data_IF_677314684211
#
_entry.id   IF_677314684211
#
_cell.length_a   1.000
_cell.length_b   1.000
_cell.length_c   1.000
_cell.angle_alpha   90.00
_cell.angle_beta   90.00
_cell.angle_gamma   90.00
#
_symmetry.space_group_name_H-M   'P 1'
#
loop_
_entity.id
_entity.type
_entity.pdbx_description
1 polymer ?
#
# COMPACT_ATOMS: atom_id res chain seq x y z
N UNK A 1 33.26 14.18 -43.70
CA UNK A 1 32.63 14.44 -42.88
C UNK A 1 31.86 13.27 -41.93
N UNK A 2 31.88 13.39 -40.73
CA UNK A 2 31.92 12.33 -40.08
C UNK A 2 30.80 12.55 -38.74
N UNK A 3 29.47 11.70 -39.63
CA UNK A 3 28.12 11.78 -38.12
C UNK A 3 28.70 11.20 -36.82
N UNK A 4 28.90 11.97 -36.05
CA UNK A 4 29.33 11.63 -34.67
C UNK A 4 27.97 11.08 -33.72
N UNK A 5 27.54 9.51 -34.15
CA UNK A 5 26.40 8.90 -33.49
C UNK A 5 26.87 8.62 -32.02
N UNK A 6 26.00 9.79 -31.27
CA UNK A 6 25.98 9.82 -30.13
C UNK A 6 25.05 8.24 -29.23
N UNK A 7 25.68 7.91 -29.08
CA UNK A 7 25.48 6.82 -28.15
C UNK A 7 24.98 7.02 -26.57
N UNK A 8 23.31 7.23 -26.92
CA UNK A 8 22.90 7.76 -25.77
C UNK A 8 22.11 6.73 -24.71
N UNK A 9 23.66 5.86 -23.86
CA UNK A 9 23.35 4.99 -23.23
C UNK A 9 22.16 5.02 -22.30
N UNK A 10 21.23 4.47 -22.36
CA UNK A 10 20.03 4.15 -21.83
C UNK A 10 20.54 4.15 -19.97
N UNK A 11 19.83 4.93 -19.39
CA UNK A 11 20.31 4.82 -17.89
C UNK A 11 19.44 3.70 -17.22
N UNK A 12 19.79 2.43 -17.13
CA UNK A 12 18.79 1.06 -16.72
C UNK A 12 18.21 1.70 -15.33
N UNK A 13 16.68 1.29 -15.70
CA UNK A 13 15.68 2.18 -14.91
C UNK A 13 15.96 1.15 -13.93
N UNK A 14 15.92 1.84 -12.41
CA UNK A 14 16.07 1.09 -11.36
C UNK A 14 15.17 -0.50 -11.17
N UNK A 15 15.67 -1.42 -10.67
CA UNK A 15 15.29 -2.35 -10.41
C UNK A 15 14.33 -2.38 -9.06
N UNK A 16 13.10 -2.49 -9.01
CA UNK A 16 12.62 -2.60 -7.50
C UNK A 16 11.66 -4.14 -6.84
N UNK A 17 12.34 -4.22 -6.16
CA UNK A 17 11.66 -5.56 -5.54
C UNK A 17 10.41 -4.62 -4.76
N UNK A 18 9.42 -5.14 -4.97
CA UNK A 18 8.11 -4.91 -4.11
C UNK A 18 7.57 -6.02 -3.24
N UNK A 19 7.61 -5.33 -2.13
CA UNK A 19 6.77 -6.33 -0.98
C UNK A 19 5.67 -6.05 -0.20
N UNK A 20 4.51 -6.69 -0.33
CA UNK A 20 3.11 -6.58 0.48
C UNK A 20 3.14 -7.58 1.38
N UNK A 21 3.28 -7.17 2.50
CA UNK A 21 2.96 -7.83 3.66
C UNK A 21 1.34 -7.84 4.74
N UNK A 22 0.80 -9.00 4.07
CA UNK A 22 -0.05 -9.13 4.78
C UNK A 22 -0.23 -10.17 5.67
N UNK A 23 -1.68 -10.06 6.94
CA UNK A 23 -1.81 -10.76 7.81
C UNK A 23 -1.58 -12.52 7.86
N UNK A 24 -1.99 -12.97 6.16
CA UNK A 24 -2.35 -14.11 6.01
C UNK A 24 -1.31 -14.42 4.81
N UNK A 25 -0.59 -13.51 4.39
CA UNK A 25 0.23 -14.05 3.13
C UNK A 25 1.28 -12.04 3.31
N UNK A 26 2.67 -13.16 3.32
CA UNK A 26 3.39 -11.63 1.89
C UNK A 26 3.67 -11.95 0.92
N UNK A 27 3.16 -11.18 -0.12
CA UNK A 27 3.48 -11.22 -1.71
C UNK A 27 4.61 -10.23 -1.96
N UNK A 28 5.68 -11.00 -2.92
CA UNK A 28 6.44 -9.91 -3.76
C UNK A 28 6.67 -10.51 -5.00
N UNK A 29 6.95 -9.07 -6.11
CA UNK A 29 7.45 -8.82 -7.13
C UNK A 29 8.12 -8.36 -7.48
N UNK A 30 9.46 -8.40 -8.46
CA UNK A 30 10.69 -7.64 -8.67
C UNK A 30 10.16 -6.83 -10.13
N UNK A 31 10.74 -5.97 -10.24
CA UNK A 31 10.52 -5.26 -11.64
C UNK A 31 11.25 -6.01 -12.60
N UNK A 32 10.27 -5.99 -13.87
CA UNK A 32 10.54 -6.97 -15.17
C UNK A 32 9.76 -8.43 -14.95
N UNK A 33 9.26 -8.63 -13.25
CA UNK A 33 8.92 -10.34 -13.25
C UNK A 33 7.33 -10.04 -13.65
N UNK A 34 6.88 -11.31 -14.14
CA UNK A 34 5.67 -11.54 -14.85
C UNK A 34 4.63 -11.98 -13.52
N UNK A 35 5.20 -12.93 -12.58
CA UNK A 35 4.59 -13.43 -11.58
C UNK A 35 5.07 -13.06 -10.32
N UNK A 36 3.84 -12.74 -9.09
CA UNK A 36 4.20 -12.65 -8.28
C UNK A 36 4.48 -14.13 -7.63
N UNK A 37 5.18 -13.94 -6.15
CA UNK A 37 5.41 -14.71 -5.54
C UNK A 37 5.15 -14.69 -4.28
N UNK A 38 4.03 -15.54 -3.66
CA UNK A 38 4.30 -15.75 -2.33
C UNK A 38 4.38 -16.70 -0.82
N UNK A 39 4.02 -16.37 0.28
CA UNK A 39 4.40 -17.32 1.29
C UNK A 39 3.78 -17.01 2.70
N UNK A 40 3.12 -17.41 3.70
CA UNK A 40 2.38 -17.60 4.41
C UNK A 40 2.90 -16.61 5.29
N UNK A 41 1.99 -16.01 6.14
CA UNK A 41 2.37 -14.88 6.94
C UNK A 41 1.58 -15.37 8.22
N UNK A 42 1.53 -14.66 9.40
CA UNK A 42 0.35 -15.43 10.15
C UNK A 42 1.15 -14.23 12.02
N UNK A 43 0.74 -14.80 13.03
CA UNK A 43 0.66 -14.48 14.26
C UNK A 43 2.14 -14.76 14.83
N UNK A 44 2.83 -15.93 13.82
CA UNK A 44 4.70 -15.62 14.83
C UNK A 44 5.06 -15.06 13.67
N UNK A 45 4.97 -14.47 13.04
CA UNK A 45 5.68 -14.04 11.67
C UNK A 45 6.56 -12.60 12.27
N UNK A 46 7.73 -12.50 12.19
CA UNK A 46 8.52 -11.50 12.73
C UNK A 46 9.51 -10.79 11.68
N UNK A 47 9.21 -9.57 11.64
CA UNK A 47 10.44 -9.28 10.73
C UNK A 47 11.59 -9.78 9.79
N UNK A 48 12.27 -9.97 11.28
CA UNK A 48 13.68 -11.03 10.47
C UNK A 48 13.39 -12.42 9.54
N UNK A 49 12.15 -12.75 10.42
CA UNK A 49 11.84 -13.85 9.17
C UNK A 49 10.77 -14.00 7.97
N UNK A 50 10.84 -12.58 7.70
CA UNK A 50 10.02 -11.86 6.75
C UNK A 50 11.19 -11.83 5.68
N UNK A 51 12.22 -11.01 6.37
CA UNK A 51 13.20 -10.76 5.38
C UNK A 51 13.96 -12.22 4.89
N UNK A 52 13.97 -13.13 6.22
CA UNK A 52 14.91 -14.55 5.38
C UNK A 52 14.35 -14.92 4.28
N UNK A 53 12.75 -14.78 4.28
CA UNK A 53 11.82 -15.61 3.76
C UNK A 53 11.59 -15.03 2.49
N UNK A 54 11.99 -13.74 2.32
CA UNK A 54 11.67 -12.83 1.12
C UNK A 54 12.96 -12.77 -0.04
N UNK A 55 14.24 -13.00 0.72
CA UNK A 55 15.63 -13.85 0.30
C UNK A 55 15.84 -14.76 -0.16
N UNK A 56 14.66 -15.77 0.12
CA UNK A 56 14.90 -17.25 -0.68
C UNK A 56 14.18 -16.93 -1.78
N UNK A 57 12.89 -16.52 -1.83
CA UNK A 57 12.21 -16.66 -3.02
C UNK A 57 12.57 -15.58 -4.05
N UNK A 58 13.07 -14.44 -3.76
CA UNK A 58 13.88 -13.24 -4.58
C UNK A 58 15.31 -13.82 -4.79
N UNK A 59 15.52 -15.11 -4.45
CA UNK A 59 17.19 -15.24 -5.24
C UNK A 59 17.46 -15.14 -6.16
N UNK A 60 16.71 -15.87 -7.39
CA UNK A 60 17.12 -15.51 -8.43
C UNK A 60 16.55 -14.10 -9.43
N UNK A 61 16.44 -13.19 -8.13
CA UNK A 61 15.83 -11.77 -9.29
C UNK A 61 16.96 -10.64 -9.21
N UNK A 62 17.08 -9.77 -9.76
CA UNK A 62 18.04 -8.91 -9.61
C UNK A 62 17.11 -7.45 -9.03
N UNK A 63 17.51 -7.28 -8.40
CA UNK A 63 16.98 -5.93 -7.80
C UNK A 63 18.03 -4.87 -7.06
N UNK A 64 17.68 -3.38 -7.56
CA UNK A 64 18.79 -2.53 -6.92
C UNK A 64 17.78 -1.91 -5.43
N UNK A 65 16.66 -1.64 -5.33
CA UNK A 65 15.71 -1.57 -4.09
C UNK A 65 14.66 -1.76 -3.82
N UNK A 66 14.30 -2.02 -2.73
CA UNK A 66 12.94 -2.80 -2.05
C UNK A 66 11.82 -1.49 -1.60
N UNK A 67 10.38 -2.03 -1.84
CA UNK A 67 9.31 -0.96 -1.65
C UNK A 67 9.27 -2.66 -0.34
N UNK A 68 8.18 -1.89 0.58
CA UNK A 68 7.58 -2.64 1.89
C UNK A 68 6.28 -2.31 1.75
N UNK A 69 5.05 -2.63 1.45
CA UNK A 69 3.99 -2.42 2.33
C UNK A 69 3.56 -2.75 3.49
N UNK A 70 3.64 -2.26 4.84
CA UNK A 70 3.59 -2.58 6.01
C UNK A 70 1.75 -2.79 6.53
N UNK A 71 1.68 -3.53 7.19
CA UNK A 71 0.22 -3.04 7.49
C UNK A 71 -0.43 -2.61 8.95
N UNK A 72 -0.11 -1.44 8.93
CA UNK A 72 -0.06 -0.53 10.17
C UNK A 72 0.67 0.78 9.99
N UNK A 73 0.60 1.31 10.90
CA UNK A 73 0.79 2.89 11.00
C UNK A 73 2.31 3.22 10.52
N UNK A 74 2.76 3.95 9.28
CA UNK A 74 3.86 4.34 8.91
C UNK A 74 3.94 5.52 8.69
N UNK A 75 4.98 6.51 9.49
CA UNK A 75 5.28 7.86 9.12
C UNK A 75 6.71 7.88 8.96
N UNK A 76 6.94 8.43 7.83
CA UNK A 76 8.56 9.18 7.26
C UNK A 76 9.15 7.75 7.30
N UNK A 77 8.97 6.38 6.44
CA UNK A 77 9.13 5.57 6.58
C UNK A 77 9.48 4.51 8.22
N UNK A 78 9.11 5.28 8.96
CA UNK A 78 9.37 4.77 10.54
C UNK A 78 8.27 3.84 10.90
N UNK A 79 7.91 2.61 10.91
CA UNK A 79 6.89 2.01 11.48
C UNK A 79 6.52 2.42 13.15
N UNK A 80 5.69 2.96 13.25
CA UNK A 80 4.93 3.17 14.82
C UNK A 80 4.92 2.24 15.52
N UNK A 81 4.09 1.07 15.18
CA UNK A 81 3.50 0.33 16.05
C UNK A 81 3.47 -0.99 15.28
N UNK A 82 3.89 -2.20 16.34
CA UNK A 82 4.25 -3.99 15.64
C UNK A 82 2.88 -3.83 15.43
N UNK A 83 2.32 -4.89 13.89
CA UNK A 83 1.24 -5.16 13.43
C UNK A 83 0.61 -6.37 14.60
N UNK A 84 -0.91 -5.91 14.04
CA UNK A 84 -1.68 -6.74 14.81
C UNK A 84 -1.96 -8.01 14.67
N UNK A 85 -1.53 -8.34 13.50
CA UNK A 85 -1.69 -9.94 12.68
C UNK A 85 -0.42 -10.82 12.60
N UNK A 86 0.45 -10.07 13.19
CA UNK A 86 1.79 -10.67 12.88
C UNK A 86 2.53 -10.78 14.56
N UNK A 87 3.89 -11.43 14.29
CA UNK A 87 4.73 -10.96 15.61
C UNK A 87 5.05 -9.77 15.74
N UNK A 88 5.62 -9.70 17.41
CA UNK A 88 5.89 -8.32 17.42
C UNK A 88 7.63 -8.07 16.77
N UNK A 89 8.05 -7.15 16.88
CA UNK A 89 9.74 -6.70 16.72
C UNK A 89 10.05 -6.04 14.78
N UNK A 90 9.11 -5.42 14.70
CA UNK A 90 8.81 -4.97 13.31
C UNK A 90 9.47 -3.06 13.89
N UNK A 91 8.92 -2.68 15.01
CA UNK A 91 9.58 -1.59 14.85
C UNK A 91 10.57 -1.52 15.55
N UNK A 92 11.58 -0.22 14.55
CA UNK A 92 13.11 -0.17 14.79
C UNK A 92 13.83 -1.44 14.13
N UNK A 93 12.97 -2.17 13.25
CA UNK A 93 14.17 -2.98 12.90
C UNK A 93 14.61 -2.22 11.66
N UNK A 94 15.93 -2.92 11.63
CA UNK A 94 16.65 -2.22 10.25
C UNK A 94 16.68 -2.70 9.21
N UNK A 95 15.36 -2.92 8.09
CA UNK A 95 14.91 -3.40 7.08
C UNK A 95 16.40 -3.03 5.92
N UNK A 96 16.97 -1.67 6.17
CA UNK A 96 18.27 -1.71 5.12
C UNK A 96 19.40 -2.37 5.54
N UNK A 97 20.04 -2.54 6.37
CA UNK A 97 20.72 -3.75 6.88
C UNK A 97 20.44 -4.96 7.01
N UNK A 98 19.23 -5.05 7.37
CA UNK A 98 18.92 -6.34 6.69
C UNK A 98 18.88 -7.06 5.31
N UNK A 99 17.96 -6.26 4.03
CA UNK A 99 18.56 -6.72 2.81
C UNK A 99 19.63 -6.27 2.41
N UNK A 100 20.59 -5.52 2.90
CA UNK A 100 21.66 -5.11 1.94
C UNK A 100 21.56 -4.16 1.04
N UNK A 101 20.20 -3.70 0.49
CA UNK A 101 20.10 -2.62 -0.11
C UNK A 101 19.15 -1.69 0.50
N UNK A 102 18.64 -0.47 -0.12
CA UNK A 102 18.11 0.70 -0.19
C UNK A 102 16.63 0.14 0.23
N UNK A 103 15.93 0.41 1.56
CA UNK A 103 14.28 0.54 1.40
C UNK A 103 13.61 1.31 2.06
N UNK A 104 12.08 1.19 1.26
CA UNK A 104 11.73 1.88 1.46
C UNK A 104 10.24 1.40 2.39
N UNK A 105 9.55 1.96 3.27
CA UNK A 105 8.50 1.36 4.43
C UNK A 105 7.40 2.35 3.94
N UNK A 106 6.15 2.03 3.50
CA UNK A 106 5.04 2.57 3.51
C UNK A 106 4.11 1.75 4.40
N UNK A 107 2.83 2.84 4.29
CA UNK A 107 1.51 1.51 4.79
C UNK A 107 1.17 0.77 4.03
N UNK A 108 0.46 -0.53 3.81
CA UNK A 108 0.21 -0.83 2.49
C UNK A 108 -1.21 -0.66 1.65
N UNK A 109 -1.96 0.05 2.39
CA UNK A 109 -2.72 0.88 1.71
C UNK A 109 -2.61 2.17 1.23
N UNK A 110 -1.73 3.08 1.38
CA UNK A 110 -0.58 4.03 0.79
C UNK A 110 -0.20 3.02 -0.66
N UNK A 111 0.80 1.97 -0.44
CA UNK A 111 1.15 1.53 -1.57
C UNK A 111 0.36 1.39 -2.44
N UNK A 112 -0.97 0.49 -2.41
CA UNK A 112 -2.07 0.34 -2.97
C UNK A 112 -2.92 1.21 -3.62
N UNK A 113 -3.17 2.54 -3.06
CA UNK A 113 -3.41 3.84 -3.49
C UNK A 113 -1.77 4.64 -4.55
N UNK A 114 -0.50 4.92 -4.28
CA UNK A 114 -0.14 4.59 -5.50
C UNK A 114 0.13 4.10 -6.87
N UNK A 115 -0.19 2.84 -6.30
CA UNK A 115 -0.04 1.87 -7.67
C UNK A 115 -1.58 2.08 -8.45
N UNK A 116 -2.82 2.90 -8.01
CA UNK A 116 -4.08 2.89 -8.27
C UNK A 116 -4.23 4.40 -9.05
N UNK A 117 -3.26 5.52 -8.61
CA UNK A 117 -3.46 6.77 -9.18
C UNK A 117 -3.16 6.92 -10.54
N UNK A 118 -4.19 7.89 -10.97
CA UNK A 118 -3.97 8.18 -12.47
C UNK A 118 -4.30 9.80 -12.67
N UNK A 119 -3.84 10.61 -11.12
CA UNK A 119 -3.48 12.12 -11.52
C UNK A 119 -4.92 12.91 -10.11
N UNK A 120 -4.97 13.66 -10.56
CA UNK A 120 -5.54 14.41 -9.52
C UNK A 120 -5.92 14.59 -8.18
N UNK A 121 -6.90 14.85 -7.43
CA UNK A 121 -7.45 13.76 -6.07
C UNK A 121 -8.25 12.97 -5.51
N UNK A 122 -7.19 11.82 -5.38
CA UNK A 122 -8.18 10.20 -5.10
C UNK A 122 -8.04 9.64 -3.68
N UNK A 123 -8.80 8.92 -3.68
CA UNK A 123 -9.08 8.64 -1.95
C UNK A 123 -9.34 6.52 -2.34
N UNK A 124 -8.27 6.86 -1.56
CA UNK A 124 -8.29 4.97 -1.77
C UNK A 124 -8.81 4.36 -0.19
N UNK A 125 -9.68 3.11 -0.39
CA UNK A 125 -10.12 2.86 0.95
C UNK A 125 -10.18 1.30 0.88
N UNK A 126 -9.01 1.18 1.61
CA UNK A 126 -8.86 -0.67 1.45
C UNK A 126 -9.88 -1.61 2.43
N UNK A 127 -10.47 -2.29 1.80
CA UNK A 127 -11.44 -3.37 2.65
C UNK A 127 -10.99 -4.58 3.03
N UNK A 128 -10.61 -4.66 4.15
CA UNK A 128 -9.81 -5.70 4.34
C UNK A 128 -10.14 -5.73 5.56
N UNK A 129 -9.11 -6.42 6.65
CA UNK A 129 -9.25 -6.80 7.93
C UNK A 129 -10.02 -5.55 8.84
N UNK A 130 -9.23 -4.45 8.86
CA UNK A 130 -10.02 -3.19 8.69
C UNK A 130 -10.25 -2.04 7.46
N UNK A 131 -9.96 -0.64 7.75
CA UNK A 131 -10.67 -0.24 6.72
C UNK A 131 -9.55 1.02 6.21
N UNK A 132 -8.21 0.01 5.31
CA UNK A 132 -7.01 1.34 5.60
C UNK A 132 -7.59 2.25 4.26
N UNK A 133 -6.71 2.92 4.65
CA UNK A 133 -7.21 4.27 3.19
C UNK A 133 -5.68 5.63 3.54
N UNK A 134 -5.63 5.79 2.36
CA UNK A 134 -4.87 6.83 1.41
C UNK A 134 -5.52 8.18 1.05
N UNK A 135 -4.70 9.01 0.59
CA UNK A 135 -5.27 10.43 -0.27
C UNK A 135 -3.96 10.52 -0.74
N UNK A 136 -4.20 10.68 -2.26
CA UNK A 136 -3.36 11.81 -3.07
C UNK A 136 -3.95 12.57 -3.83
N UNK A 137 -3.10 14.11 -3.10
CA UNK A 137 -3.28 14.92 -4.18
C UNK A 137 -2.35 15.58 -4.97
N UNK A 138 -2.54 15.99 -6.19
CA UNK A 138 -1.60 16.80 -7.17
C UNK A 138 -0.25 15.32 -7.15
N UNK A 139 -0.16 14.21 -6.74
CA UNK A 139 1.52 13.33 -6.85
C UNK A 139 2.14 13.15 -4.95
N UNK A 140 1.27 14.04 -4.06
CA UNK A 140 1.08 14.00 -2.69
C UNK A 140 0.76 12.94 -2.06
N UNK A 141 1.45 11.59 -1.74
CA UNK A 141 0.68 10.77 -0.86
C UNK A 141 0.54 11.18 0.88
N UNK A 142 -0.57 11.06 0.87
CA UNK A 142 -1.15 11.32 2.34
C UNK A 142 -1.75 9.82 2.97
N UNK A 143 -0.99 8.96 3.60
CA UNK A 143 -1.30 8.43 4.62
C UNK A 143 -2.67 8.72 5.52
N UNK A 144 -3.51 7.55 5.22
CA UNK A 144 -4.66 8.28 6.54
C UNK A 144 -4.97 7.19 7.59
N UNK A 145 -5.64 7.58 8.57
CA UNK A 145 -6.38 6.35 9.49
C UNK A 145 -7.83 6.59 9.69
N UNK A 146 -8.69 6.67 8.62
CA UNK A 146 -9.98 6.80 8.15
C UNK A 146 -10.88 6.11 8.86
N UNK A 147 -10.36 4.88 9.07
CA UNK A 147 -10.73 3.71 9.93
C UNK A 147 -11.53 3.84 10.92
N UNK A 148 -10.44 4.55 11.82
CA UNK A 148 -10.82 5.20 13.16
C UNK A 148 -11.71 5.71 13.63
N UNK A 149 -11.85 6.94 12.50
CA UNK A 149 -13.03 7.65 12.72
C UNK A 149 -14.39 7.36 13.38
N UNK A 150 -15.24 7.87 14.32
CA UNK A 150 -16.56 7.71 14.95
C UNK A 150 -17.19 6.97 13.61
N UNK A 151 -17.92 5.93 14.00
CA UNK A 151 -18.75 5.71 13.15
C UNK A 151 -20.04 5.36 14.20
N UNK A 152 -21.36 5.47 14.05
CA UNK A 152 -22.67 4.95 15.12
C UNK A 152 -22.23 4.75 16.05
N UNK A 153 -22.26 3.47 16.80
CA UNK A 153 -21.76 2.83 17.99
C UNK A 153 -20.02 2.37 18.29
N UNK A 154 -18.86 2.41 17.20
CA UNK A 154 -17.99 2.09 17.36
C UNK A 154 -17.51 2.90 15.97
N UNK A 155 -16.06 2.42 14.88
CA UNK A 155 -15.35 3.60 14.07
C UNK A 155 -16.31 2.60 12.76
N UNK A 156 -15.50 3.15 11.85
CA UNK A 156 -15.38 3.15 10.46
C UNK A 156 -14.76 1.25 10.18
N UNK A 157 -13.84 1.23 10.99
CA UNK A 157 -13.58 -0.19 10.54
C UNK A 157 -14.49 -1.49 11.29
N UNK A 158 -14.54 -1.08 12.09
CA UNK A 158 -15.92 -2.11 12.80
C UNK A 158 -17.14 -2.42 12.49
N UNK A 159 -17.31 -1.43 10.96
CA UNK A 159 -18.65 -1.60 10.88
C UNK A 159 -18.49 -2.32 8.84
N UNK A 160 -16.81 -1.55 8.47
CA UNK A 160 -16.90 -1.85 6.71
C UNK A 160 -15.40 -2.42 6.56
N UNK A 161 -14.56 -2.89 7.55
CA UNK A 161 -13.63 -4.15 7.98
C UNK A 161 -14.40 -5.13 8.00
N UNK A 162 -13.43 -6.72 7.95
CA UNK A 162 -13.63 -8.20 8.22
C UNK A 162 -15.30 -8.17 8.98
N UNK A 163 -14.84 -7.66 10.28
CA UNK A 163 -15.28 -7.88 11.64
C UNK A 163 -17.08 -7.21 11.12
N UNK A 164 -17.29 -6.16 10.74
CA UNK A 164 -18.39 -5.66 10.16
C UNK A 164 -19.55 -6.84 9.42
N UNK A 165 -18.43 -7.31 8.48
CA UNK A 165 -19.05 -8.37 7.26
C UNK A 165 -19.16 -9.52 8.19
N UNK A 166 -18.15 -10.08 8.95
CA UNK A 166 -18.82 -11.22 9.80
C UNK A 166 -19.88 -10.65 10.80
N UNK A 167 -20.19 -9.73 11.07
CA UNK A 167 -21.12 -9.48 12.49
C UNK A 167 -22.23 -9.33 11.86
N UNK A 168 -22.62 -8.14 10.20
CA UNK A 168 -23.91 -7.76 9.33
C UNK A 168 -24.20 -8.53 8.60
N UNK A 169 -23.40 -9.42 8.36
CA UNK A 169 -23.65 -10.27 6.84
C UNK A 169 -23.77 -9.08 5.65
N UNK A 170 -23.45 -10.19 4.58
CA UNK A 170 -23.15 -9.12 3.16
C UNK A 170 -24.15 -7.78 2.81
N UNK A 171 -25.41 -8.57 3.18
CA UNK A 171 -26.33 -7.43 2.77
C UNK A 171 -26.93 -6.09 3.03
N UNK A 172 -26.13 -6.01 4.94
CA UNK A 172 -26.16 -4.67 5.61
C UNK A 172 -24.81 -4.38 5.68
N UNK A 173 -23.75 -5.28 5.94
CA UNK A 173 -22.48 -4.67 5.52
C UNK A 173 -22.15 -3.48 4.15
N UNK A 174 -22.85 -4.19 3.37
CA UNK A 174 -23.13 -3.15 2.04
C UNK A 174 -23.01 -1.63 2.06
N UNK A 175 -24.74 -2.32 2.83
CA UNK A 175 -24.94 -0.70 3.12
C UNK A 175 -24.09 0.45 4.00
N UNK A 176 -23.64 -0.48 4.89
CA UNK A 176 -22.69 0.49 5.79
C UNK A 176 -21.34 0.70 4.98
N UNK A 177 -21.22 0.45 3.86
CA UNK A 177 -19.82 0.67 2.78
C UNK A 177 -20.34 1.61 1.98
N UNK A 178 -21.48 1.45 1.30
CA UNK A 178 -21.96 2.97 0.31
C UNK A 178 -22.18 4.12 1.62
N UNK A 179 -22.72 4.24 3.23
CA UNK A 179 -22.65 5.57 3.81
C UNK A 179 -21.54 5.46 4.47
N UNK A 180 -20.72 4.88 4.19
CA UNK A 180 -19.19 5.02 4.35
C UNK A 180 -18.72 6.21 3.57
N UNK A 181 -18.86 5.61 2.48
CA UNK A 181 -17.88 5.90 1.08
C UNK A 181 -18.85 7.31 0.80
N UNK A 182 -20.59 7.70 0.83
CA UNK A 182 -20.99 8.84 0.67
C UNK A 182 -20.30 9.48 1.89
N UNK A 183 -20.16 9.36 2.53
CA UNK A 183 -19.46 10.08 4.12
C UNK A 183 -17.85 11.15 3.53
N UNK A 184 -17.49 10.32 3.12
CA UNK A 184 -15.86 10.35 3.12
C UNK A 184 -16.03 10.80 1.59
N UNK A 185 -16.77 11.23 0.85
CA UNK A 185 -16.69 11.92 -0.39
C UNK A 185 -17.42 13.45 -0.05
N UNK A 186 -18.11 13.09 0.52
CA UNK A 186 -18.76 14.57 0.79
C UNK A 186 -18.05 15.18 1.57
N UNK A 187 -16.90 14.90 2.46
CA UNK A 187 -16.22 15.37 3.52
C UNK A 187 -14.74 15.98 3.14
N UNK A 188 -14.21 15.35 2.01
CA UNK A 188 -12.52 14.96 1.61
C UNK A 188 -12.77 15.29 -0.18
N UNK A 189 -13.96 15.33 -0.76
CA UNK A 189 -14.49 15.83 -2.23
C UNK A 189 -13.57 15.49 -3.53
N UNK A 190 -12.83 14.10 -2.87
CA UNK A 190 -12.06 13.73 -4.36
C UNK A 190 -12.33 13.75 -5.66
N UNK A 191 -11.56 13.65 -6.65
CA UNK A 191 -11.71 13.13 -8.27
C UNK A 191 -12.13 11.86 -8.34
N UNK A 192 -11.71 10.85 -7.72
CA UNK A 192 -11.05 9.56 -8.00
C UNK A 192 -11.39 9.31 -6.54
N UNK A 193 -12.24 7.98 -6.11
CA UNK A 193 -12.52 7.29 -5.17
C UNK A 193 -11.70 5.69 -5.78
N UNK A 194 -11.11 5.24 -5.20
CA UNK A 194 -11.16 3.58 -5.42
C UNK A 194 -10.68 2.92 -4.27
N UNK A 195 -12.06 1.72 -4.55
CA UNK A 195 -12.23 0.54 -3.47
C UNK A 195 -11.12 -0.50 -3.77
N UNK A 196 -10.12 -0.56 -3.09
CA UNK A 196 -9.40 -1.80 -3.16
C UNK A 196 -9.91 -2.91 -1.80
N UNK A 197 -8.86 -3.50 -1.85
CA UNK A 197 -8.99 -4.74 -0.94
C UNK A 197 -9.55 -6.45 -0.96
N UNK A 198 -9.12 -7.27 0.02
CA UNK A 198 -9.79 -8.35 -0.23
C UNK A 198 -11.40 -8.55 -0.31
N UNK A 199 -11.99 -7.72 0.26
CA UNK A 199 -13.67 -7.84 0.69
C UNK A 199 -14.14 -6.97 -0.43
N UNK A 200 -13.32 -6.09 -1.06
CA UNK A 200 -14.44 -5.42 -2.29
C UNK A 200 -14.69 -6.16 -2.92
N UNK A 201 -14.21 -7.45 -3.09
CA UNK A 201 -15.27 -8.65 -4.29
C UNK A 201 -16.91 -9.04 -3.46
N UNK A 202 -17.02 -8.35 -2.08
CA UNK A 202 -18.10 -8.72 -1.74
C UNK A 202 -19.45 -7.54 -1.82
N UNK A 203 -18.68 -6.60 -2.94
CA UNK A 203 -19.79 -6.16 -2.97
C UNK A 203 -20.35 -6.20 -4.84
N UNK A 204 -21.75 -5.84 -4.86
CA UNK A 204 -22.12 -5.94 -6.07
C UNK A 204 -22.58 -5.53 -7.02
N UNK A 205 -22.21 -4.19 -6.95
CA UNK A 205 -21.89 -2.82 -7.47
C UNK A 205 -20.93 -2.00 -6.17
N UNK A 206 -20.30 -0.96 -7.45
CA UNK A 206 -19.77 0.26 -6.32
C UNK A 206 -20.62 1.28 -6.29
N UNK A 207 -20.08 2.02 -5.39
CA UNK A 207 -20.58 3.03 -5.19
C UNK A 207 -20.49 4.01 -6.16
N UNK A 208 -21.46 5.14 -5.90
CA UNK A 208 -21.30 6.45 -7.04
C UNK A 208 -20.05 6.58 -7.03
N UNK A 209 -19.46 7.22 -8.34
CA UNK A 209 -18.67 7.76 -8.38
C UNK A 209 -16.79 7.17 -8.12
N UNK A 210 -17.44 5.61 -7.73
CA UNK A 210 -15.97 5.06 -7.15
C UNK A 210 -15.77 3.55 -8.21
N UNK A 211 -14.60 3.66 -8.55
CA UNK A 211 -14.09 2.42 -8.87
C UNK A 211 -13.52 1.13 -8.37
N UNK A 212 -13.29 0.12 -8.47
CA UNK A 212 -12.34 -1.05 -8.34
C UNK A 212 -11.14 -0.65 -8.31
N UNK A 213 -10.37 -0.78 -7.56
CA UNK A 213 -8.90 -1.53 -7.23
C UNK A 213 -8.40 -3.31 -7.88
N UNK A 214 -7.18 -2.92 -8.04
CA UNK A 214 -6.51 -3.93 -7.96
C UNK A 214 -5.35 -4.30 -6.93
N UNK A 215 -5.60 -5.73 -6.49
CA UNK A 215 -4.68 -6.07 -5.30
C UNK A 215 -2.88 -6.43 -6.10
N UNK A 216 -2.99 -6.34 -7.42
CA UNK A 216 -1.96 -5.95 -8.47
C UNK A 216 -1.26 -4.72 -7.74
N UNK A 217 -2.06 -3.62 -7.89
CA UNK A 217 -1.69 -1.75 -8.24
C UNK A 217 -0.45 -2.33 -6.24
N UNK A 218 -1.08 -3.22 -5.73
CA UNK A 218 0.30 -3.04 -4.44
C UNK A 218 1.55 -2.70 -5.27
N UNK A 219 1.95 -3.58 -6.32
CA UNK A 219 3.47 -3.99 -6.33
C UNK A 219 3.83 -2.84 -7.51
N UNK A 220 2.71 -2.28 -8.11
CA UNK A 220 3.04 -0.94 -8.90
C UNK A 220 3.00 0.50 -8.49
N UNK A 221 2.35 0.74 -7.43
CA UNK A 221 3.24 1.46 -6.12
C UNK A 221 4.02 1.16 -5.92
N UNK A 222 4.42 -0.04 -5.43
CA UNK A 222 5.85 -0.04 -4.93
C UNK A 222 7.26 0.34 -5.83
N UNK A 223 6.65 -0.26 -6.90
CA UNK A 223 7.43 0.27 -7.80
C UNK A 223 7.56 2.05 -8.39
N UNK A 224 6.73 2.75 -8.28
CA UNK A 224 6.24 4.27 -8.31
C UNK A 224 6.91 4.89 -6.98
N UNK A 225 7.44 4.15 -5.99
CA UNK A 225 8.24 5.05 -4.82
C UNK A 225 9.42 5.09 -5.09
N UNK A 226 9.99 5.13 -6.43
CA UNK A 226 10.97 4.85 -6.70
C UNK A 226 11.43 5.96 -8.06
N UNK A 227 10.38 6.05 -8.57
CA UNK A 227 10.49 7.15 -9.81
C UNK A 227 10.26 8.42 -9.23
N UNK A 228 11.55 9.16 -9.65
CA UNK A 228 11.52 10.85 -9.02
C UNK A 228 10.44 11.58 -9.62
N UNK A 229 9.87 11.68 -10.76
CA UNK A 229 9.05 12.69 -10.99
C UNK A 229 7.48 12.36 -10.81
N UNK A 230 7.03 11.49 -10.19
CA UNK A 230 5.36 11.57 -10.38
C UNK A 230 4.68 11.86 -8.93
N UNK A 231 5.57 11.36 -8.06
CA UNK A 231 5.21 11.12 -6.54
C UNK A 231 6.11 12.34 -5.45
N UNK A 232 5.65 12.71 -4.82
CA UNK A 232 6.38 13.57 -3.51
C UNK A 232 5.72 12.90 -2.55
N UNK A 233 6.66 11.75 -1.65
CA UNK A 233 6.57 11.12 -0.73
C UNK A 233 7.59 11.84 0.53
N UNK A 234 7.04 12.04 1.65
CA UNK A 234 7.87 12.95 2.67
C UNK A 234 8.28 12.06 3.26
N UNK A 235 9.38 10.93 2.60
CA UNK A 235 10.80 10.47 2.83
C UNK A 235 11.72 11.38 2.93
N UNK A 236 12.41 12.31 2.27
CA UNK A 236 13.30 12.87 2.47
C UNK A 236 13.61 14.13 3.48
N UNK A 237 13.70 14.04 4.70
CA UNK A 237 14.20 15.41 5.50
C UNK A 237 14.39 16.71 4.59
N UNK A 238 13.33 17.15 3.71
CA UNK A 238 13.55 18.44 3.11
C UNK A 238 13.23 19.25 4.14
N UNK A 239 14.44 20.56 4.50
CA UNK A 239 14.32 21.22 5.03
C UNK A 239 13.20 22.16 5.10
N UNK A 240 12.28 22.35 5.47
CA UNK A 240 11.17 23.61 5.49
C UNK A 240 11.94 24.57 5.30
N UNK A 241 11.81 25.54 4.17
CA UNK A 241 12.26 26.70 4.45
C UNK A 241 10.92 27.78 4.47
N UNK A 242 10.82 28.21 5.66
CA UNK A 242 10.42 29.17 6.38
C UNK A 242 10.20 30.35 4.98
#
# INVERSE_FOLDING_TARGET
>A
MDCVSSNCSGANAMQVLAIDVGGTHVKILASGEKTPQKFVSGPKMTAKQMVAQVKKLAAKWEFDAISIGYPGPVLQGRILHDPHNLAPGWVRFDFKKAFGRPVKVVNDAAMQALGSYKGGSMLFLGLGTGLGSAMIVDGFLEPMELGHLPYRKATYEDYVGLRGLERYGKNKWRKYVFDVVERLTAALEPDDIVLGGGNVKQLEKMPKGCRQGDNANAFAGGFRLWMKEDFHTNFAGGAHRR
#
